data_IF_829292574704
#
_entry.id   IF_829292574704
#
_cell.length_a   1.000
_cell.length_b   1.000
_cell.length_c   1.000
_cell.angle_alpha   90.00
_cell.angle_beta   90.00
_cell.angle_gamma   90.00
#
_symmetry.space_group_name_H-M   'P 1'
#
loop_
_entity.id
_entity.type
_entity.pdbx_description
1 polymer ?
#
# COMPACT_ATOMS: atom_id res chain seq x y z
N UNK A 1 -1.01 19.86 9.01
CA UNK A 1 -0.51 18.77 9.09
C UNK A 1 0.87 18.16 8.84
N UNK A 2 1.70 19.10 8.13
CA UNK A 2 3.05 19.38 8.12
C UNK A 2 3.61 19.32 9.25
N UNK A 3 3.16 20.34 10.18
CA UNK A 3 3.03 21.10 12.14
C UNK A 3 3.64 19.32 12.90
N UNK A 4 1.97 18.88 12.91
CA UNK A 4 1.91 17.40 13.22
C UNK A 4 3.12 16.53 12.83
N UNK A 5 3.92 16.59 11.88
CA UNK A 5 4.64 15.35 11.38
C UNK A 5 6.52 15.95 11.83
N UNK A 6 6.16 17.54 11.63
CA UNK A 6 7.59 18.11 12.33
C UNK A 6 7.55 18.32 13.88
N UNK A 7 6.52 18.22 14.48
CA UNK A 7 6.75 17.58 16.27
C UNK A 7 6.98 16.43 16.45
N UNK A 8 6.48 15.62 15.79
CA UNK A 8 6.46 14.21 16.04
C UNK A 8 8.11 13.67 16.14
N UNK A 9 8.44 14.09 14.59
CA UNK A 9 10.21 14.02 14.55
C UNK A 9 11.19 14.95 15.17
N UNK A 10 10.97 15.76 15.41
CA UNK A 10 11.55 16.41 16.38
C UNK A 10 11.41 16.05 18.19
N UNK A 11 10.90 15.77 18.34
CA UNK A 11 10.49 14.79 19.56
C UNK A 11 11.35 13.80 19.89
N UNK A 12 10.74 12.45 18.80
CA UNK A 12 11.84 11.39 18.81
C UNK A 12 13.40 12.00 18.72
N UNK A 13 13.63 13.08 17.94
CA UNK A 13 15.22 13.27 17.82
C UNK A 13 15.70 13.86 19.11
N UNK A 14 15.02 14.87 19.80
CA UNK A 14 14.88 15.62 20.83
C UNK A 14 15.26 14.41 22.23
N UNK A 15 14.33 13.09 22.26
CA UNK A 15 14.52 12.35 23.03
C UNK A 15 15.45 11.94 23.20
N UNK A 16 16.38 11.40 21.84
CA UNK A 16 17.46 10.35 21.21
C UNK A 16 18.90 11.17 21.54
N UNK A 17 18.61 12.36 21.96
CA UNK A 17 20.24 13.31 21.77
C UNK A 17 20.09 13.73 23.46
N UNK A 18 19.20 13.78 23.78
CA UNK A 18 18.78 13.65 25.77
C UNK A 18 19.71 12.64 26.38
N UNK A 19 19.15 12.87 28.10
CA UNK A 19 20.25 11.80 28.51
C UNK A 19 19.31 10.36 28.97
N UNK A 20 19.95 9.29 28.38
CA UNK A 20 19.82 8.51 28.25
C UNK A 20 18.81 7.61 29.37
N UNK A 21 18.11 7.44 29.89
CA UNK A 21 16.71 7.15 31.26
C UNK A 21 15.90 6.87 30.86
N UNK A 22 15.17 6.16 31.95
CA UNK A 22 14.00 5.33 31.57
C UNK A 22 12.84 5.93 30.90
N UNK A 23 13.12 7.64 31.51
CA UNK A 23 11.40 8.29 30.79
C UNK A 23 12.33 8.71 28.77
N UNK A 24 13.31 8.70 28.65
CA UNK A 24 13.56 8.11 27.23
C UNK A 24 13.12 7.47 26.54
N UNK A 25 12.91 5.78 27.10
CA UNK A 25 12.70 4.91 26.41
C UNK A 25 10.71 5.13 26.15
N UNK A 26 10.03 5.26 27.77
CA UNK A 26 8.74 5.60 27.65
C UNK A 26 8.01 7.01 26.25
N UNK A 27 9.13 7.60 26.31
CA UNK A 27 8.84 9.15 25.05
C UNK A 27 8.96 8.89 24.19
N UNK A 28 9.86 7.61 23.57
CA UNK A 28 9.83 7.31 22.28
C UNK A 28 9.07 6.17 22.08
N UNK A 29 9.09 5.13 23.31
CA UNK A 29 7.41 4.49 22.56
C UNK A 29 6.44 4.94 22.49
N UNK A 30 5.59 6.21 23.60
CA UNK A 30 4.49 6.96 23.20
C UNK A 30 4.69 7.75 21.80
N UNK A 31 5.94 8.40 21.34
CA UNK A 31 5.96 9.29 19.96
C UNK A 31 6.13 7.88 18.64
N UNK A 32 6.30 6.65 18.56
CA UNK A 32 6.07 5.29 17.91
C UNK A 32 4.63 5.45 17.80
N UNK A 33 4.00 4.89 18.78
CA UNK A 33 2.50 4.20 18.96
C UNK A 33 1.97 5.76 18.24
N UNK A 34 2.08 6.88 18.51
CA UNK A 34 1.16 8.44 17.97
C UNK A 34 1.25 8.66 16.43
N UNK A 35 2.47 7.69 16.08
CA UNK A 35 2.91 7.74 14.94
C UNK A 35 1.76 6.24 13.60
N UNK A 36 1.34 5.48 14.70
CA UNK A 36 0.92 4.78 14.63
C UNK A 36 1.62 3.25 14.15
N UNK A 37 2.46 3.50 14.55
CA UNK A 37 3.51 2.49 14.43
C UNK A 37 3.38 0.86 15.24
N UNK A 38 1.99 0.84 16.03
CA UNK A 38 1.50 -0.15 16.46
C UNK A 38 2.15 -0.86 17.48
N UNK A 39 1.42 -1.01 18.67
CA UNK A 39 2.28 -1.14 20.19
C UNK A 39 3.28 -2.23 20.27
N UNK A 40 2.79 -3.45 19.50
CA UNK A 40 3.84 -5.07 20.20
C UNK A 40 5.06 -4.05 18.52
N UNK A 41 5.17 -3.87 17.68
CA UNK A 41 6.36 -3.21 16.86
C UNK A 41 7.03 -2.05 17.57
N UNK A 42 6.11 -1.31 18.43
CA UNK A 42 6.62 -0.15 18.83
C UNK A 42 7.55 -0.68 20.15
N UNK A 43 7.09 -1.37 20.82
CA UNK A 43 7.61 -2.57 22.17
C UNK A 43 8.68 -3.00 21.68
N UNK A 44 8.98 -3.73 20.56
CA UNK A 44 10.19 -4.91 20.19
C UNK A 44 11.41 -4.00 19.74
N UNK A 45 10.73 -3.11 19.15
CA UNK A 45 12.14 -1.68 18.41
C UNK A 45 12.92 -1.04 19.89
N UNK A 46 11.89 -0.46 20.68
CA UNK A 46 12.68 0.06 22.07
C UNK A 46 13.01 -0.74 22.50
N UNK A 47 12.65 -1.61 22.76
CA UNK A 47 13.84 -3.12 23.55
C UNK A 47 14.92 -3.30 22.87
N UNK A 48 15.08 -3.28 21.85
CA UNK A 48 15.96 -3.63 21.13
C UNK A 48 17.04 -2.63 20.61
N UNK A 49 16.23 -1.53 20.77
CA UNK A 49 17.34 -0.14 20.75
C UNK A 49 18.20 0.46 22.26
N UNK A 50 17.41 0.09 23.55
CA UNK A 50 17.72 0.29 24.67
C UNK A 50 18.77 -1.16 24.80
N UNK A 51 18.34 -2.29 24.47
CA UNK A 51 19.42 -3.25 24.62
C UNK A 51 21.11 -3.00 23.82
N UNK A 52 20.91 -2.67 23.11
CA UNK A 52 22.08 -2.40 22.31
C UNK A 52 22.60 -0.67 22.51
N UNK A 53 21.94 -0.08 23.12
CA UNK A 53 22.43 1.22 23.78
C UNK A 53 23.39 0.91 24.47
N UNK A 54 22.82 -0.23 25.88
CA UNK A 54 23.52 -0.21 26.72
C UNK A 54 24.74 -1.59 26.46
N UNK A 55 24.59 -2.15 25.86
CA UNK A 55 25.85 -3.06 25.19
C UNK A 55 26.78 -2.75 24.17
N UNK A 56 26.54 -1.71 23.61
CA UNK A 56 27.21 -1.04 22.42
C UNK A 56 28.04 0.33 22.95
N UNK A 57 27.56 1.17 23.66
CA UNK A 57 27.73 2.01 24.08
C UNK A 57 28.15 3.32 23.21
N UNK A 58 26.64 2.99 22.89
CA UNK A 58 26.34 4.08 21.12
C UNK A 58 26.29 5.85 21.87
N UNK A 59 27.57 6.40 21.33
CA UNK A 59 27.83 7.74 22.57
C UNK A 59 27.21 9.07 21.61
N UNK A 60 26.09 8.74 21.02
CA UNK A 60 25.19 9.55 20.98
C UNK A 60 24.04 9.92 20.00
N UNK A 61 23.07 10.74 19.77
CA UNK A 61 21.97 10.84 19.38
C UNK A 61 21.58 10.42 17.68
N UNK A 62 22.65 10.71 17.35
CA UNK A 62 23.47 10.10 15.89
C UNK A 62 23.15 9.11 15.54
N UNK A 63 24.18 8.48 16.44
CA UNK A 63 24.33 6.61 16.04
C UNK A 63 22.58 6.06 16.82
N UNK A 64 22.09 6.45 17.87
CA UNK A 64 20.40 5.76 18.07
C UNK A 64 19.92 5.95 17.23
N UNK A 65 19.46 7.54 16.67
CA UNK A 65 18.71 7.93 15.15
C UNK A 65 18.61 6.60 14.21
N UNK A 66 20.26 6.53 13.92
CA UNK A 66 20.46 6.02 12.43
C UNK A 66 20.33 4.32 13.49
N UNK A 67 20.16 3.70 14.40
CA UNK A 67 19.80 2.26 14.33
C UNK A 67 18.24 2.50 14.82
N UNK A 68 17.99 2.86 15.00
CA UNK A 68 15.98 3.18 15.09
C UNK A 68 16.04 3.28 13.75
N UNK A 69 16.01 4.27 12.85
CA UNK A 69 15.94 3.94 11.32
C UNK A 69 15.88 2.08 10.65
N UNK A 70 16.98 1.37 11.29
CA UNK A 70 17.33 0.47 10.66
C UNK A 70 16.56 -0.67 11.88
N UNK A 71 16.22 -0.43 12.48
CA UNK A 71 14.82 -1.35 13.32
C UNK A 71 13.60 -0.76 12.71
N UNK A 72 13.49 0.49 12.56
CA UNK A 72 12.12 0.26 11.62
C UNK A 72 12.07 -0.09 10.20
N UNK A 73 12.89 -0.08 9.87
CA UNK A 73 13.11 -0.88 8.37
C UNK A 73 13.43 -2.11 8.48
N UNK A 74 13.75 -2.80 9.35
CA UNK A 74 13.99 -4.33 9.27
C UNK A 74 12.53 -4.61 9.30
N UNK A 75 11.91 -4.47 10.26
CA UNK A 75 10.26 -4.64 11.02
C UNK A 75 9.52 -3.92 9.66
N UNK A 76 9.62 -3.31 8.70
CA UNK A 76 8.89 -3.07 7.19
C UNK A 76 9.25 -3.96 6.19
N UNK A 77 10.01 -4.65 6.00
CA UNK A 77 10.95 -5.28 5.33
C UNK A 77 10.11 -6.43 5.78
N UNK A 78 9.22 -7.12 4.81
CA UNK A 78 8.67 -8.39 5.05
C UNK A 78 8.11 -9.04 3.58
N UNK A 79 7.92 -10.03 3.21
CA UNK A 79 7.58 -10.41 1.77
C UNK A 79 8.59 -9.99 0.72
N UNK A 80 7.62 -10.09 -0.54
CA UNK A 80 8.38 -9.61 -1.79
C UNK A 80 7.73 -8.22 -2.44
N UNK A 81 8.72 -7.06 -2.08
CA UNK A 81 8.36 -5.75 -2.09
C UNK A 81 8.11 -5.54 -4.04
N UNK A 82 8.07 -6.60 -4.96
CA UNK A 82 8.11 -6.08 -6.12
C UNK A 82 6.96 -6.72 -6.52
N UNK A 83 6.28 -6.07 -7.23
CA UNK A 83 4.71 -6.43 -7.95
C UNK A 83 5.16 -7.43 -9.11
N UNK A 84 4.64 -8.89 -9.35
CA UNK A 84 4.89 -9.58 -10.07
C UNK A 84 4.04 -9.84 -11.17
N UNK A 85 4.89 -9.37 -12.54
CA UNK A 85 4.29 -8.90 -13.88
C UNK A 85 5.44 -9.70 -14.70
N UNK A 86 5.64 -11.22 -14.45
CA UNK A 86 6.71 -12.15 -14.96
C UNK A 86 5.82 -13.11 -16.12
N UNK A 87 4.31 -13.22 -15.85
CA UNK A 87 3.64 -13.77 -16.53
C UNK A 87 2.71 -12.57 -17.82
N UNK A 88 2.69 -13.39 -19.09
CA UNK A 88 1.61 -12.60 -20.34
C UNK A 88 0.61 -13.98 -20.61
N UNK A 89 -0.47 -12.30 -20.49
CA UNK A 89 -1.03 -11.23 -19.44
C UNK A 89 -0.41 -11.43 -18.21
N UNK A 90 -0.26 -10.92 -17.23
CA UNK A 90 -0.11 -11.18 -15.69
C UNK A 90 -1.19 -9.87 -15.24
N UNK A 91 -1.88 -10.11 -14.35
CA UNK A 91 -3.09 -9.98 -13.54
C UNK A 91 -2.98 -9.13 -12.57
N UNK A 92 -3.36 -7.83 -12.38
CA UNK A 92 -3.53 -7.11 -11.14
C UNK A 92 -4.77 -7.16 -11.15
N UNK A 93 -5.53 -7.70 -9.68
CA UNK A 93 -6.12 -7.12 -9.02
C UNK A 93 -6.68 -6.06 -8.39
N UNK A 94 -7.06 -4.85 -8.21
CA UNK A 94 -6.96 -3.84 -7.45
C UNK A 94 -8.17 -3.99 -6.48
N UNK A 95 -7.99 -3.92 -5.14
CA UNK A 95 -8.96 -3.84 -4.15
C UNK A 95 -8.69 -2.81 -2.98
N UNK A 96 -9.93 -2.38 -2.40
CA UNK A 96 -9.32 -1.16 -1.42
C UNK A 96 -10.91 -0.32 -1.15
N UNK A 97 -11.57 0.85 -0.05
CA UNK A 97 -12.39 1.12 -0.11
C UNK A 97 -12.69 1.91 -1.34
N UNK A 98 -13.49 2.82 -0.65
CA UNK A 98 -14.16 3.69 -1.80
C UNK A 98 -13.62 5.36 -1.14
N UNK A 99 -12.64 5.75 -1.85
CA UNK A 99 -12.06 7.19 -1.76
C UNK A 99 -10.72 6.55 -1.24
N UNK A 100 -10.24 5.70 -1.38
CA UNK A 100 -8.41 5.28 -0.80
C UNK A 100 -7.58 5.82 -2.22
N UNK A 101 -7.99 5.85 -2.88
CA UNK A 101 -7.36 6.30 -3.99
C UNK A 101 -7.26 5.15 -5.50
N UNK A 102 -7.53 4.01 -5.14
CA UNK A 102 -7.70 2.79 -5.51
C UNK A 102 -7.90 3.48 -7.43
N UNK A 103 -8.29 3.64 -8.09
CA UNK A 103 -8.63 3.46 -9.19
C UNK A 103 -7.38 4.96 -9.64
N UNK A 104 -6.86 6.30 -8.86
CA UNK A 104 -6.23 7.06 -9.19
C UNK A 104 -4.46 6.07 -9.20
N UNK A 105 -4.66 5.22 -8.38
CA UNK A 105 -3.30 4.22 -8.12
C UNK A 105 -3.03 4.02 -9.28
N UNK A 106 -4.36 2.81 -9.68
CA UNK A 106 -4.55 1.91 -11.14
C UNK A 106 -4.12 3.17 -12.13
N UNK A 107 -4.16 4.25 -12.63
CA UNK A 107 -4.04 4.78 -13.49
C UNK A 107 -2.70 5.50 -13.47
N UNK A 108 -2.25 5.98 -12.12
CA UNK A 108 -0.36 6.23 -12.39
C UNK A 108 0.56 4.57 -12.26
N UNK A 109 -0.20 3.57 -11.81
CA UNK A 109 0.24 2.44 -12.15
C UNK A 109 0.72 1.59 -13.45
N UNK A 110 -0.54 2.24 -14.58
CA UNK A 110 -0.63 1.91 -16.12
C UNK A 110 0.15 2.80 -16.50
N UNK A 111 0.36 4.08 -16.17
CA UNK A 111 1.60 4.92 -16.92
C UNK A 111 2.73 4.68 -16.42
N UNK A 112 3.17 4.10 -15.29
CA UNK A 112 4.59 3.73 -15.40
C UNK A 112 5.15 2.46 -16.03
N UNK A 113 4.13 1.76 -15.93
CA UNK A 113 4.08 -0.09 -16.97
C UNK A 113 4.09 0.14 -18.28
N UNK A 114 4.06 1.30 -18.88
CA UNK A 114 3.95 1.67 -20.42
C UNK A 114 5.00 2.66 -20.75
N UNK A 115 5.25 3.61 -19.72
CA UNK A 115 6.37 4.84 -20.06
C UNK A 115 7.49 4.47 -19.70
N UNK A 116 7.61 3.63 -18.35
CA UNK A 116 8.67 3.50 -17.73
C UNK A 116 9.47 2.10 -18.38
N UNK A 117 8.14 0.91 -18.06
CA UNK A 117 8.91 -0.44 -18.35
C UNK A 117 8.67 -1.12 -19.81
N UNK A 118 7.82 0.11 -20.80
CA UNK A 118 7.60 -0.43 -22.05
C UNK A 118 6.41 -1.49 -22.17
N UNK A 119 5.38 -2.01 -21.07
CA UNK A 119 4.54 -2.96 -21.31
C UNK A 119 3.31 -2.45 -21.74
N UNK A 120 2.84 -3.40 -22.63
CA UNK A 120 1.07 -2.77 -22.65
C UNK A 120 0.49 -3.56 -22.09
N UNK A 121 -0.67 -2.18 -21.80
CA UNK A 121 -2.05 -2.09 -20.28
C UNK A 121 -2.87 -2.33 -21.17
N UNK A 122 -3.88 -2.97 -20.00
CA UNK A 122 -5.18 -3.30 -20.63
C UNK A 122 -6.18 -2.49 -18.80
N UNK A 123 -6.90 -1.33 -18.81
CA UNK A 123 -7.16 -1.44 -17.93
C UNK A 123 -9.08 -2.16 -17.83
N UNK A 124 -9.17 -2.93 -16.93
CA UNK A 124 -11.11 -3.27 -16.71
C UNK A 124 -11.49 -3.07 -15.74
N UNK A 125 -12.80 -2.16 -15.79
CA UNK A 125 -13.89 -1.37 -14.67
C UNK A 125 -14.55 -2.23 -14.68
N UNK A 126 -14.24 -3.02 -13.75
CA UNK A 126 -15.01 -3.97 -12.81
C UNK A 126 -15.87 -3.68 -11.40
N UNK A 127 -15.72 -2.22 -11.10
CA UNK A 127 -17.00 -1.14 -10.21
C UNK A 127 -17.86 -1.12 -10.97
N UNK A 128 -18.56 -1.91 -11.16
CA UNK A 128 -19.96 -1.71 -12.48
C UNK A 128 -20.59 -1.16 -11.74
N UNK A 129 -20.82 -0.66 -10.81
CA UNK A 129 -21.68 0.24 -9.91
C UNK A 129 -21.79 1.61 -9.88
N UNK A 130 -20.62 2.02 -10.03
CA UNK A 130 -20.44 3.49 -9.96
C UNK A 130 -20.16 3.57 -11.47
N UNK A 131 -20.93 4.53 -12.13
CA UNK A 131 -21.40 4.91 -13.81
C UNK A 131 -19.27 6.27 -13.79
N UNK A 132 -19.31 7.20 -12.67
CA UNK A 132 -18.21 7.94 -12.25
C UNK A 132 -16.92 7.47 -11.85
N UNK A 133 -16.84 5.66 -11.60
CA UNK A 133 -15.25 5.02 -11.56
C UNK A 133 -15.23 5.05 -13.15
N UNK A 134 -15.65 4.19 -13.82
CA UNK A 134 -15.54 3.67 -15.30
C UNK A 134 -15.54 5.43 -15.79
N UNK A 135 -15.84 5.91 -15.78
CA UNK A 135 -15.38 7.31 -16.60
C UNK A 135 -13.90 8.04 -16.04
N UNK A 136 -13.72 8.02 -14.58
CA UNK A 136 -12.43 7.97 -14.07
C UNK A 136 -11.54 7.42 -14.97
N UNK A 137 -11.81 5.81 -14.49
CA UNK A 137 -10.78 4.85 -15.38
C UNK A 137 -10.19 5.00 -16.41
N UNK A 138 -11.01 5.27 -17.56
CA UNK A 138 -10.87 5.66 -19.05
C UNK A 138 -10.41 6.90 -19.28
N UNK A 139 -10.28 8.14 -18.24
CA UNK A 139 -9.75 9.24 -18.23
C UNK A 139 -8.91 8.59 -17.77
N UNK A 140 -7.70 8.07 -17.13
CA UNK A 140 -6.86 7.39 -16.53
C UNK A 140 -5.93 6.48 -17.95
N UNK A 141 -6.63 5.71 -18.45
CA UNK A 141 -6.14 4.89 -19.18
C UNK A 141 -5.99 5.82 -20.42
N UNK A 142 -6.50 7.02 -20.73
CA UNK A 142 -6.21 8.11 -22.34
C UNK A 142 -4.70 8.60 -21.82
N UNK A 143 -4.70 9.31 -20.36
CA UNK A 143 -3.28 9.42 -20.10
C UNK A 143 -2.26 8.86 -20.38
N UNK A 144 -2.38 7.66 -19.58
CA UNK A 144 -1.76 6.61 -19.81
C UNK A 144 -1.65 5.55 -21.21
N UNK A 145 -2.27 6.15 -22.29
CA UNK A 145 -2.18 5.44 -23.51
C UNK A 145 -2.37 4.02 -23.16
N UNK A 146 -3.23 3.36 -22.83
CA UNK A 146 -4.10 2.43 -22.37
C UNK A 146 -5.29 2.30 -22.80
N UNK A 147 -5.61 0.76 -23.07
CA UNK A 147 -7.11 0.30 -23.33
C UNK A 147 -7.81 -0.21 -22.29
N UNK A 148 -9.26 0.25 -21.99
CA UNK A 148 -10.16 -0.25 -21.47
C UNK A 148 -11.06 -1.55 -22.11
N UNK A 149 -11.51 -2.12 -21.03
CA UNK A 149 -12.79 -2.78 -20.91
C UNK A 149 -14.02 -2.39 -20.27
N UNK A 150 -14.79 -2.06 -20.37
CA UNK A 150 -16.14 -0.96 -19.65
C UNK A 150 -17.36 -2.07 -19.68
N UNK A 151 -17.40 -2.63 -18.84
CA UNK A 151 -19.04 -3.32 -18.53
C UNK A 151 -20.40 -2.34 -18.94
N UNK A 152 -21.01 -2.92 -18.78
CA UNK A 152 -22.64 -2.34 -18.93
C UNK A 152 -22.87 -1.61 -17.57
N UNK A 153 -23.45 -0.75 -17.18
CA UNK A 153 -23.63 -0.63 -15.94
C UNK A 153 -24.45 -1.48 -15.05
N UNK A 154 -24.32 -2.01 -14.02
CA UNK A 154 -24.60 -2.99 -13.10
C UNK A 154 -24.33 -4.73 -13.74
N UNK A 155 -23.71 -4.24 -14.73
CA UNK A 155 -22.95 -5.92 -14.99
C UNK A 155 -22.51 -6.31 -14.44
N UNK A 156 -22.04 -7.76 -14.32
CA UNK A 156 -21.42 -8.32 -13.69
C UNK A 156 -19.71 -8.36 -13.22
N UNK A 157 -19.17 -7.72 -12.50
CA UNK A 157 -17.92 -7.89 -12.42
C UNK A 157 -16.99 -8.45 -13.46
N UNK A 158 -17.37 -9.71 -12.67
CA UNK A 158 -16.50 -10.76 -12.99
C UNK A 158 -16.26 -11.02 -14.47
N UNK A 159 -17.55 -11.10 -15.64
CA UNK A 159 -17.72 -10.85 -16.59
C UNK A 159 -16.66 -9.61 -17.11
N UNK A 160 -16.73 -8.69 -16.99
CA UNK A 160 -15.61 -7.36 -17.62
C UNK A 160 -14.49 -8.33 -17.20
N UNK A 161 -13.99 -9.18 -15.98
CA UNK A 161 -12.89 -9.44 -15.35
C UNK A 161 -12.44 -10.58 -16.88
N UNK A 162 -13.22 -11.15 -17.20
CA UNK A 162 -12.99 -12.15 -17.80
C UNK A 162 -12.90 -12.25 -19.34
N UNK A 163 -13.51 -10.61 -19.70
CA UNK A 163 -13.53 -10.07 -20.76
C UNK A 163 -12.14 -9.63 -21.42
N UNK A 164 -11.58 -8.63 -20.29
CA UNK A 164 -10.25 -8.58 -20.62
C UNK A 164 -9.18 -9.11 -20.57
N UNK A 165 -9.26 -10.18 -19.73
CA UNK A 165 -8.32 -11.17 -19.99
C UNK A 165 -8.37 -11.97 -21.15
N UNK A 166 -9.63 -12.42 -22.01
CA UNK A 166 -9.64 -13.10 -23.08
C UNK A 166 -9.22 -12.14 -23.74
N UNK A 167 -9.27 -10.96 -23.89
CA UNK A 167 -9.10 -9.69 -24.65
C UNK A 167 -7.61 -9.70 -24.68
N UNK A 168 -6.69 -9.71 -23.44
CA UNK A 168 -5.57 -9.61 -23.87
C UNK A 168 -4.66 -10.94 -24.25
N UNK A 169 -5.20 -11.77 -23.70
CA UNK A 169 -4.29 -13.16 -24.74
C UNK A 169 -4.53 -13.25 -25.88
N UNK A 170 -5.64 -12.58 -26.68
CA UNK A 170 -5.85 -12.48 -27.72
C UNK A 170 -4.82 -11.34 -28.30
N UNK A 171 -4.68 -10.10 -28.12
CA UNK A 171 -4.19 -9.40 -28.53
C UNK A 171 -2.57 -9.25 -28.18
N UNK A 172 -2.31 -9.77 -27.57
CA UNK A 172 -0.69 -9.57 -26.92
C UNK A 172 -0.41 -8.54 -25.44
N UNK A 173 -1.56 -8.51 -24.77
CA UNK A 173 -1.29 -7.02 -24.11
C UNK A 173 -0.36 -8.26 -22.73
N UNK A 174 0.55 -7.16 -22.25
CA UNK A 174 0.82 -7.94 -21.27
C UNK A 174 0.82 -8.14 -20.08
N UNK A 175 -0.11 -6.48 -19.89
CA UNK A 175 -0.34 -6.48 -18.24
C UNK A 175 -2.17 -6.13 -18.39
N UNK A 176 -2.66 -6.94 -17.38
CA UNK A 176 -4.73 -6.34 -17.06
C UNK A 176 -4.21 -5.96 -15.58
N UNK A 177 -4.71 -5.15 -15.38
CA UNK A 177 -5.39 -4.23 -14.27
C UNK A 177 -6.79 -4.27 -14.01
N UNK A 178 -7.44 -4.74 -13.13
CA UNK A 178 -8.50 -4.77 -12.66
C UNK A 178 -9.37 -3.92 -11.52
N UNK A 179 -9.85 -3.14 -11.95
CA UNK A 179 -10.30 -2.21 -11.16
C UNK A 179 -12.04 -2.39 -10.42
N UNK A 180 -12.16 -2.72 -8.85
CA UNK A 180 -13.07 -3.84 -8.71
C UNK A 180 -13.81 -2.74 -7.48
N UNK A 181 -15.35 -2.71 -7.48
CA UNK A 181 -15.73 -1.95 -6.38
C UNK A 181 -15.34 -1.73 -4.60
N UNK A 182 -15.74 -1.23 -4.03
CA UNK A 182 -15.03 -0.73 -2.81
C UNK A 182 -15.88 -0.41 -2.13
N UNK A 183 -17.09 -0.52 -1.85
CA UNK A 183 -18.40 -0.45 -1.16
C UNK A 183 -18.33 -1.04 0.63
N UNK A 184 -17.38 -0.09 1.57
CA UNK A 184 -17.52 -1.58 2.50
C UNK A 184 -18.84 -1.22 3.55
N UNK A 185 -19.70 -0.36 3.06
CA UNK A 185 -20.77 -0.15 3.70
C UNK A 185 -21.51 -1.63 3.51
N UNK A 186 -21.65 -2.07 2.28
CA UNK A 186 -21.94 -3.60 2.62
C UNK A 186 -21.18 -4.74 2.34
N UNK A 187 -20.64 -4.58 3.41
CA UNK A 187 -19.27 -5.50 3.64
C UNK A 187 -19.48 -6.97 2.90
N UNK A 188 -20.56 -7.78 3.62
CA UNK A 188 -20.57 -8.96 3.08
C UNK A 188 -20.87 -9.20 1.46
N UNK A 189 -21.82 -8.89 1.00
CA UNK A 189 -21.86 -8.53 -0.72
C UNK A 189 -20.69 -8.41 -0.89
N UNK A 190 -20.12 -7.11 -0.58
CA UNK A 190 -18.57 -7.08 -1.39
C UNK A 190 -17.62 -7.70 -1.23
N UNK A 191 -17.24 -8.58 -0.63
CA UNK A 191 -16.32 -9.57 0.20
C UNK A 191 -16.61 -10.89 -0.42
N UNK A 192 -18.12 -11.18 -0.73
CA UNK A 192 -18.54 -12.22 -1.74
C UNK A 192 -18.09 -11.92 -3.29
N UNK A 193 -18.23 -10.83 -3.87
CA UNK A 193 -17.95 -10.12 -5.23
C UNK A 193 -16.88 -10.19 -5.23
N UNK A 194 -15.67 -9.58 -4.69
CA UNK A 194 -14.41 -9.84 -4.56
C UNK A 194 -13.62 -11.32 -4.69
N UNK A 195 -13.85 -12.21 -3.64
CA UNK A 195 -13.89 -13.31 -4.33
C UNK A 195 -14.57 -14.27 -5.63
N UNK A 196 -15.78 -13.68 -6.25
CA UNK A 196 -16.10 -14.42 -6.79
C UNK A 196 -14.95 -13.65 -8.63
N UNK A 197 -14.74 -11.95 -8.20
CA UNK A 197 -14.48 -12.06 -9.55
C UNK A 197 -12.97 -12.54 -9.04
N UNK A 198 -11.85 -12.93 -8.28
CA UNK A 198 -10.97 -13.67 -8.36
C UNK A 198 -10.89 -15.08 -8.80
N UNK A 199 -12.13 -15.66 -8.21
CA UNK A 199 -12.22 -17.21 -8.85
C UNK A 199 -12.51 -17.21 -10.16
N UNK A 200 -12.90 -16.01 -11.02
CA UNK A 200 -12.77 -16.03 -12.38
C UNK A 200 -11.65 -15.63 -12.90
N UNK A 201 -11.15 -14.86 -12.42
CA UNK A 201 -9.48 -14.52 -13.03
C UNK A 201 -8.99 -16.01 -12.99
N UNK A 202 -8.55 -16.49 -11.64
CA UNK A 202 -7.73 -17.79 -11.25
C UNK A 202 -8.43 -18.93 -12.53
N UNK A 203 -9.53 -18.87 -12.77
CA UNK A 203 -10.19 -20.06 -13.43
C UNK A 203 -9.77 -20.04 -15.19
N UNK A 204 -9.43 -18.70 -15.60
CA UNK A 204 -9.26 -18.56 -16.93
C UNK A 204 -7.66 -18.48 -17.27
N UNK A 205 -6.97 -17.67 -16.14
CA UNK A 205 -5.63 -17.82 -16.46
C UNK A 205 -5.09 -18.83 -14.89
N UNK A 206 -4.31 -19.94 -15.40
CA UNK A 206 -4.02 -20.41 -13.97
C UNK A 206 -2.64 -19.26 -13.48
N UNK A 207 -2.86 -19.49 -11.52
CA UNK A 207 -1.58 -18.84 -11.30
C UNK A 207 -2.26 -17.11 -11.30
N UNK A 208 -3.26 -16.91 -11.90
CA UNK A 208 -3.65 -15.33 -11.41
C UNK A 208 -4.81 -15.22 -10.79
N UNK A 209 -5.11 -14.00 -10.37
CA UNK A 209 -3.92 -12.87 -10.41
C UNK A 209 -3.08 -13.00 -9.75
N UNK A 210 -1.79 -12.60 -10.30
CA UNK A 210 -0.59 -12.50 -9.82
C UNK A 210 -0.20 -12.11 -8.74
N UNK A 211 -0.90 -10.92 -8.80
CA UNK A 211 -1.15 -9.72 -7.79
C UNK A 211 -2.60 -9.24 -7.39
N UNK A 212 -3.14 -8.97 -5.72
CA UNK A 212 -4.04 -8.33 -5.56
C UNK A 212 -3.80 -7.50 -4.58
N UNK A 213 -4.07 -5.99 -5.13
CA UNK A 213 -3.44 -5.07 -4.31
C UNK A 213 -4.35 -3.87 -3.84
N UNK A 214 -3.93 -4.46 -2.23
CA UNK A 214 -4.46 -3.39 -1.50
C UNK A 214 -4.50 -2.12 -1.29
N UNK A 215 -5.40 -1.21 -1.94
CA UNK A 215 -5.09 0.32 -1.81
C UNK A 215 -5.34 1.07 -0.32
N UNK A 216 -4.79 1.59 0.65
CA UNK A 216 -4.94 1.85 1.75
C UNK A 216 -4.71 3.60 1.73
N UNK A 217 -5.26 3.98 2.46
CA UNK A 217 -5.35 5.36 3.37
C UNK A 217 -4.55 5.83 4.35
N UNK A 218 -3.18 5.93 4.54
CA UNK A 218 -2.42 6.15 5.41
C UNK A 218 -3.21 7.30 6.44
N UNK A 219 -4.18 7.97 6.16
CA UNK A 219 -4.90 8.53 7.31
C UNK A 219 -5.76 8.02 8.24
N UNK A 220 -6.02 7.30 8.03
CA UNK A 220 -7.22 5.85 8.27
C UNK A 220 -6.31 5.19 9.58
N UNK A 221 -5.20 5.29 9.92
CA UNK A 221 -4.34 4.37 10.82
C UNK A 221 -5.04 3.32 11.31
N UNK A 222 -5.19 2.95 12.83
CA UNK A 222 -5.73 1.68 13.01
C UNK A 222 -7.16 0.84 11.99
N UNK A 223 -7.30 1.78 11.82
CA UNK A 223 -8.92 1.44 10.92
C UNK A 223 -8.17 0.95 9.47
N UNK A 224 -7.36 1.31 9.14
CA UNK A 224 -7.06 0.87 7.84
C UNK A 224 -5.91 -0.54 7.97
N UNK A 225 -6.17 -0.98 9.35
CA UNK A 225 -5.39 -2.36 9.53
C UNK A 225 -6.56 -3.45 9.31
N UNK A 226 -7.83 -3.11 10.15
CA UNK A 226 -9.11 -3.85 10.11
C UNK A 226 -9.81 -4.08 8.63
N UNK A 227 -9.41 -3.31 7.86
CA UNK A 227 -9.58 -3.14 6.50
C UNK A 227 -8.94 -4.24 5.62
N UNK A 228 -7.37 -3.99 5.51
CA UNK A 228 -6.52 -4.99 5.05
C UNK A 228 -6.94 -6.08 5.89
N UNK A 229 -7.33 -6.31 7.04
CA UNK A 229 -7.77 -8.14 7.19
C UNK A 229 -8.78 -8.47 6.65
N UNK A 230 -9.80 -7.53 6.06
CA UNK A 230 -10.88 -8.10 5.65
C UNK A 230 -10.88 -8.24 3.97
N UNK A 231 -9.95 -7.57 3.66
CA UNK A 231 -9.84 -7.52 2.60
C UNK A 231 -8.53 -9.12 1.83
N UNK A 232 -7.83 -9.24 2.98
CA UNK A 232 -6.84 -10.49 2.56
C UNK A 232 -7.67 -11.44 2.93
N UNK A 233 -8.77 -11.53 3.56
CA UNK A 233 -9.48 -12.87 4.44
C UNK A 233 -10.42 -13.31 2.32
N UNK A 234 -10.85 -11.83 2.26
CA UNK A 234 -12.00 -12.49 0.90
C UNK A 234 -11.00 -12.34 -0.61
N UNK A 235 -9.66 -11.62 -0.41
CA UNK A 235 -9.13 -11.29 -2.26
C UNK A 235 -8.32 -11.93 -2.22
N UNK A 236 -7.46 -12.64 -1.13
CA UNK A 236 -5.89 -13.17 -0.56
C UNK A 236 -5.18 -12.13 -1.05
N UNK A 237 -5.30 -10.92 -0.94
CA UNK A 237 -4.17 -9.66 -1.14
C UNK A 237 -2.71 -10.31 -0.55
N UNK A 238 -1.93 -9.13 -1.99
CA UNK A 238 -0.46 -10.02 -2.10
C UNK A 238 0.30 -9.03 -1.86
N UNK A 239 -0.07 -7.48 -1.80
CA UNK A 239 0.69 -6.31 -1.16
C UNK A 239 -0.21 -5.45 -1.37
N UNK A 240 0.27 -4.39 -0.05
CA UNK A 240 -0.22 -3.31 0.05
C UNK A 240 0.36 -1.45 -1.17
N UNK A 241 -1.06 -1.06 -1.24
CA UNK A 241 -0.20 0.54 -1.80
C UNK A 241 -0.75 1.17 -0.33
N UNK A 242 -0.15 2.12 0.46
CA UNK A 242 -0.48 3.04 0.82
C UNK A 242 -0.20 4.92 0.57
N UNK A 243 -1.57 4.71 0.30
CA UNK A 243 -1.85 6.32 -0.75
C UNK A 243 -2.26 7.64 0.74
N UNK A 244 -2.00 8.71 0.03
CA UNK A 244 -1.91 9.76 0.95
C UNK A 244 -0.95 10.04 2.34
N UNK A 245 0.71 9.91 2.37
CA UNK A 245 1.71 9.99 2.70
C UNK A 245 1.41 11.59 3.31
N UNK A 246 1.56 11.98 1.80
CA UNK A 246 2.02 13.68 2.26
C UNK A 246 0.94 13.92 3.43
N UNK A 247 -0.47 13.88 3.49
CA UNK A 247 -1.01 14.56 4.18
C UNK A 247 -1.60 13.80 5.87
N UNK A 248 -0.41 12.52 6.39
CA UNK A 248 -0.41 12.31 7.57
C UNK A 248 0.97 12.84 8.09
N UNK A 249 1.05 12.47 9.43
CA UNK A 249 1.99 12.09 10.91
C UNK A 249 1.63 10.80 11.05
N UNK A 250 1.05 9.55 10.32
CA UNK A 250 0.69 8.50 10.71
C UNK A 250 0.71 7.19 9.68
N UNK A 251 2.18 7.63 9.08
CA UNK A 251 2.88 6.92 8.54
C UNK A 251 3.36 5.13 9.17
N UNK A 252 3.41 5.39 9.97
CA UNK A 252 3.80 4.34 10.61
C UNK A 252 3.01 2.96 10.23
N UNK A 253 1.70 3.50 10.42
CA UNK A 253 0.82 2.38 9.64
C UNK A 253 1.22 1.32 9.06
N UNK A 254 2.36 1.64 8.17
CA UNK A 254 2.97 0.69 7.37
C UNK A 254 3.58 -0.63 7.85
N UNK A 255 4.22 -0.36 8.77
CA UNK A 255 5.23 -1.23 9.78
C UNK A 255 4.10 -1.75 10.71
N UNK A 256 2.74 -1.62 11.01
CA UNK A 256 1.56 -2.17 11.49
C UNK A 256 1.37 -3.22 10.36
N UNK A 257 1.15 -3.06 9.60
CA UNK A 257 0.52 -3.50 8.38
C UNK A 257 1.82 -4.77 8.14
N UNK A 258 3.23 -4.71 8.00
CA UNK A 258 3.87 -5.43 7.74
C UNK A 258 3.75 -6.32 8.82
N UNK A 259 4.04 -6.06 9.80
CA UNK A 259 4.36 -7.04 10.89
C UNK A 259 2.97 -7.62 11.59
N UNK A 260 1.75 -7.39 11.17
CA UNK A 260 0.66 -7.35 11.96
C UNK A 260 -0.15 -8.76 10.80
N UNK A 261 0.10 -8.58 9.58
CA UNK A 261 -0.88 -8.84 8.76
C UNK A 261 0.11 -9.91 7.75
N UNK A 262 2.21 -9.43 7.99
CA UNK A 262 3.20 -10.57 6.78
C UNK A 262 2.82 -9.66 5.88
N UNK A 263 2.21 -8.42 5.12
CA UNK A 263 1.87 -7.84 3.83
C UNK A 263 2.82 -7.33 3.73
N UNK A 264 3.51 -6.91 2.50
CA UNK A 264 4.50 -6.20 1.69
C UNK A 264 3.67 -5.12 1.63
N UNK A 265 4.28 -3.36 1.95
CA UNK A 265 3.63 -2.85 1.22
C UNK A 265 4.85 -2.57 -0.11
N UNK A 266 3.91 -2.25 -0.90
CA UNK A 266 4.96 -2.33 -2.28
C UNK A 266 4.85 -1.05 -2.98
N UNK A 267 4.28 -0.70 -2.87
CA UNK A 267 4.14 1.51 -3.64
C UNK A 267 3.28 1.86 -2.59
N UNK A 268 4.36 2.90 -2.17
CA UNK A 268 3.57 4.38 -1.23
C UNK A 268 3.17 5.68 -2.78
N UNK A 269 1.72 6.29 -2.28
CA UNK A 269 1.84 7.56 -3.07
C UNK A 269 1.72 8.69 -2.04
N UNK A 270 2.67 9.63 -2.61
CA UNK A 270 3.13 10.84 -2.05
C UNK A 270 2.89 12.15 -2.41
N UNK A 271 1.42 12.31 -3.14
CA UNK A 271 1.22 13.02 -4.03
C UNK A 271 0.15 13.42 -4.89
N UNK A 272 -0.27 14.20 -6.14
CA UNK A 272 -1.23 13.82 -7.15
C UNK A 272 -0.55 14.08 -8.21
N UNK A 273 0.21 14.06 -8.43
CA UNK A 273 1.49 13.42 -9.63
C UNK A 273 2.06 11.98 -10.20
N UNK A 274 1.93 11.85 -11.24
CA UNK A 274 2.03 10.46 -12.02
C UNK A 274 3.19 10.03 -10.97
N UNK A 275 4.25 11.24 -10.92
CA UNK A 275 5.87 10.37 -10.26
C UNK A 275 5.15 10.65 -8.74
N UNK A 276 3.84 11.01 -8.19
CA UNK A 276 4.17 10.68 -6.62
C UNK A 276 3.65 9.03 -5.89
N UNK A 277 3.60 8.23 -7.18
CA UNK A 277 3.37 6.77 -6.95
C UNK A 277 4.88 6.22 -7.02
N UNK A 278 5.56 5.80 -5.68
CA UNK A 278 6.82 5.41 -6.01
C UNK A 278 6.66 3.99 -5.32
N UNK A 279 7.80 2.97 -5.82
CA UNK A 279 7.99 1.62 -4.75
C UNK A 279 8.34 2.24 -3.61
N UNK A 280 8.34 1.37 -2.33
CA UNK A 280 8.23 1.49 -1.27
C UNK A 280 9.74 0.74 -0.56
N UNK A 281 10.31 2.04 -0.33
CA UNK A 281 12.01 1.80 0.61
C UNK A 281 12.10 2.08 1.63
N UNK A 282 11.94 0.85 2.71
CA UNK A 282 11.95 0.54 3.86
C UNK A 282 12.61 1.92 4.57
N UNK A 283 13.91 1.81 4.03
CA UNK A 283 14.71 2.55 4.99
C UNK A 283 14.35 4.12 4.70
N UNK A 284 14.10 4.37 3.41
CA UNK A 284 13.69 6.44 3.30
C UNK A 284 12.52 6.31 3.83
N UNK A 285 11.52 5.26 3.96
CA UNK A 285 10.71 5.28 4.71
C UNK A 285 10.60 5.51 5.91
N UNK A 286 11.27 4.53 6.50
CA UNK A 286 12.19 4.83 8.53
C UNK A 286 12.90 6.19 8.34
N UNK A 287 13.57 6.82 8.09
CA UNK A 287 14.07 8.06 7.90
C UNK A 287 13.27 9.27 7.58
N UNK A 288 11.96 8.45 7.08
CA UNK A 288 11.24 9.92 6.81
C UNK A 288 10.22 10.12 8.02
N UNK A 289 10.27 8.94 8.74
CA UNK A 289 9.30 8.66 9.61
C UNK A 289 9.62 9.51 11.11
N UNK A 290 10.83 9.27 11.31
CA UNK A 290 11.86 9.90 12.23
C UNK A 290 12.49 11.34 11.79
N UNK A 291 12.82 11.67 10.48
CA UNK A 291 13.49 12.77 10.57
C UNK A 291 12.57 14.41 10.58
N UNK A 292 12.95 15.20 11.44
CA UNK A 292 12.47 16.61 11.27
C UNK A 292 12.33 17.02 10.02
N UNK A 293 11.48 17.69 9.80
CA UNK A 293 11.50 18.58 8.10
C UNK A 293 11.28 19.86 8.36
#
# INVERSE_FOLDING_TARGET
MAKTRQALGGEIQATLFGVLDEQTWERLEEALIMADVGASTTASVVQALEAEAGERKLEGGEELSERLIALLAEKATVGEPRIDISSEPSVIMAVGVNGTGKTTTIGKLAWHLRHELGRTVLLAAADTFRAAASEQLEGWAQRAGCETVVGAPRSDPGAVAFEAIARARGTGIDVVIVDTAGRLHTQGDLMDELGKVRRVIARQLTGAPQETLLTLDATTGQNGLRQARLFTDAAHVTGVVLTKLDGTARGGIALAIAQELGLPVKLIGVGESVEDLRPFDPEEFARALIAPR
#
